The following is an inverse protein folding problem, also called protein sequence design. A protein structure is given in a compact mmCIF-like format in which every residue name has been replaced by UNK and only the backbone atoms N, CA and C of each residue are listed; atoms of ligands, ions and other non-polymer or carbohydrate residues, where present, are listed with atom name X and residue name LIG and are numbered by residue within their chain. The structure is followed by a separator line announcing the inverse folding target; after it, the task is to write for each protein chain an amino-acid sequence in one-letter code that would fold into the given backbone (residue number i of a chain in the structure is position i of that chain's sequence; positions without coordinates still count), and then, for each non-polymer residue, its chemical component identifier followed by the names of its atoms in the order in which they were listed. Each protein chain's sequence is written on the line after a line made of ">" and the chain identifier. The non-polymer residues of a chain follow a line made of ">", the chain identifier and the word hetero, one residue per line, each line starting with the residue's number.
data_IF_308123819218
#
_entry.id   IF_308123819218
#
_cell.length_a   1.000
_cell.length_b   1.000
_cell.length_c   1.000
_cell.angle_alpha   90.00
_cell.angle_beta   90.00
_cell.angle_gamma   90.00
#
_symmetry.space_group_name_H-M   'P 1'
#
loop_
_entity.id
_entity.type
_entity.pdbx_description
1 polymer ?
#
# COMPACT_ATOMS: atom_id res chain seq x y z
N UNK A 1 -64.82 11.18 -1.62
CA UNK A 1 -64.17 9.86 -1.24
C UNK A 1 -63.23 9.87 -2.40
N UNK A 2 -63.40 11.26 -3.98
CA UNK A 2 -62.56 11.06 -4.53
C UNK A 2 -60.86 11.66 -4.16
N UNK A 3 -60.57 12.68 -2.89
CA UNK A 3 -59.32 13.26 -2.25
C UNK A 3 -58.60 12.55 -1.83
N UNK A 4 -59.36 11.19 -1.10
CA UNK A 4 -57.93 10.54 -0.14
C UNK A 4 -57.63 9.26 -0.80
N UNK A 5 -58.03 8.95 -2.10
CA UNK A 5 -56.93 8.45 -2.97
C UNK A 5 -56.04 8.76 -3.52
N UNK A 6 -55.63 10.09 -3.68
CA UNK A 6 -54.60 10.64 -4.25
C UNK A 6 -53.68 11.03 -3.72
N UNK A 7 -54.17 10.88 -2.37
CA UNK A 7 -52.76 11.44 -1.33
C UNK A 7 -51.95 9.60 -0.98
N UNK A 8 -53.04 8.62 -1.47
CA UNK A 8 -52.12 7.73 -0.98
C UNK A 8 -51.36 6.55 -2.14
N UNK A 9 -51.99 7.26 -3.26
CA UNK A 9 -51.08 6.96 -4.44
C UNK A 9 -49.78 7.90 -4.29
N UNK A 10 -49.77 8.89 -4.21
CA UNK A 10 -48.40 9.73 -3.52
C UNK A 10 -47.07 9.21 -2.91
N UNK A 11 -47.52 8.84 -1.46
CA UNK A 11 -46.70 8.12 -0.70
C UNK A 11 -46.35 7.10 -0.92
N UNK A 12 -47.08 6.05 -1.74
CA UNK A 12 -46.59 5.17 -1.98
C UNK A 12 -45.51 5.00 -3.29
N UNK A 13 -45.30 6.07 -4.17
CA UNK A 13 -44.34 6.36 -5.19
C UNK A 13 -42.91 6.95 -4.37
N UNK A 14 -43.14 7.46 -3.27
CA UNK A 14 -42.06 8.24 -2.57
C UNK A 14 -41.47 7.44 -1.93
N UNK A 15 -41.95 6.11 -1.18
CA UNK A 15 -41.66 5.47 -0.60
C UNK A 15 -40.75 3.97 -1.15
N UNK A 16 -41.14 4.02 -2.96
CA UNK A 16 -40.44 2.83 -3.77
C UNK A 16 -39.52 3.76 -4.41
N UNK A 17 -38.97 5.20 -4.36
CA UNK A 17 -38.11 5.71 -4.65
C UNK A 17 -37.08 5.36 -3.72
N UNK A 18 -36.90 6.18 -2.57
CA UNK A 18 -36.27 6.00 -1.84
C UNK A 18 -35.13 4.23 -1.55
N UNK A 19 -36.42 3.25 -1.58
CA UNK A 19 -35.79 2.09 -1.46
C UNK A 19 -35.24 2.17 -2.32
N UNK A 20 -34.81 2.37 -3.47
CA UNK A 20 -34.08 1.76 -4.92
C UNK A 20 -32.74 2.43 -4.78
N UNK A 21 -32.61 3.68 -4.20
CA UNK A 21 -31.29 4.40 -3.95
C UNK A 21 -30.68 3.92 -2.99
N UNK A 22 -30.92 3.44 -1.87
CA UNK A 22 -30.46 2.58 -0.43
C UNK A 22 -30.15 0.92 -0.89
N UNK A 23 -30.84 0.37 -1.93
CA UNK A 23 -29.98 -0.84 -2.46
C UNK A 23 -28.80 -1.12 -3.98
N UNK A 24 -29.54 0.30 -4.65
CA UNK A 24 -28.24 0.56 -5.50
C UNK A 24 -26.71 0.90 -4.53
N UNK A 25 -26.71 1.78 -3.69
CA UNK A 25 -25.80 2.26 -3.21
C UNK A 25 -25.12 1.03 -2.24
N UNK A 26 -25.68 -0.09 -2.41
CA UNK A 26 -25.16 -1.07 -0.99
C UNK A 26 -24.69 -2.10 -1.58
N UNK A 27 -25.29 -2.19 -3.43
CA UNK A 27 -24.74 -2.58 -4.64
C UNK A 27 -23.57 -2.83 -5.19
N UNK A 28 -23.22 -1.72 -4.39
CA UNK A 28 -21.92 -0.52 -4.93
C UNK A 28 -20.85 -0.76 -3.97
N UNK A 29 -21.33 -0.83 -2.56
CA UNK A 29 -20.40 -1.34 -1.86
C UNK A 29 -20.00 -2.60 -1.79
N UNK A 30 -20.78 -3.77 -2.24
CA UNK A 30 -20.39 -5.18 -2.15
C UNK A 30 -19.71 -5.38 -3.28
N UNK A 31 -19.63 -4.49 -4.82
CA UNK A 31 -18.91 -4.84 -5.77
C UNK A 31 -17.52 -4.31 -5.44
N UNK A 32 -17.57 -3.06 -4.55
CA UNK A 32 -16.11 -2.72 -4.40
C UNK A 32 -15.67 -3.75 -3.43
N UNK A 33 -16.04 -4.14 -2.60
CA UNK A 33 -15.62 -5.07 -1.39
C UNK A 33 -15.52 -6.72 -2.19
N UNK A 34 -15.91 -7.10 -3.53
CA UNK A 34 -15.40 -8.41 -4.21
C UNK A 34 -14.15 -8.38 -4.59
N UNK A 35 -13.76 -6.72 -5.09
CA UNK A 35 -12.75 -6.86 -5.91
C UNK A 35 -11.31 -7.47 -4.92
N UNK A 36 -11.73 -7.67 -3.63
CA UNK A 36 -10.95 -7.76 -2.46
C UNK A 36 -10.50 -9.12 -2.41
N UNK A 37 -11.45 -10.53 -3.20
CA UNK A 37 -11.51 -11.57 -3.15
C UNK A 37 -10.29 -12.12 -3.75
N UNK A 38 -8.98 -11.79 -4.52
CA UNK A 38 -7.47 -11.52 -4.72
C UNK A 38 -6.94 -11.59 -4.49
N UNK A 39 -6.59 -11.93 -2.95
CA UNK A 39 -5.41 -12.02 -2.23
C UNK A 39 -3.84 -10.76 -2.56
N UNK A 40 -4.58 -10.09 -3.13
CA UNK A 40 -3.90 -8.76 -3.73
C UNK A 40 -4.34 -7.23 -3.56
N UNK A 41 -3.32 -6.67 -3.73
CA UNK A 41 -3.64 -4.98 -3.34
C UNK A 41 -4.42 -4.38 -4.11
N UNK A 42 -5.84 -3.81 -3.34
CA UNK A 42 -6.56 -3.06 -5.02
C UNK A 42 -6.18 -1.63 -5.10
N UNK A 43 -6.29 -1.32 -6.16
CA UNK A 43 -6.18 0.37 -6.36
C UNK A 43 -6.39 1.14 -5.29
N UNK A 44 -7.54 0.64 -5.00
CA UNK A 44 -8.20 1.67 -3.78
C UNK A 44 -6.85 1.84 -2.26
N UNK A 45 -6.87 0.64 -2.17
CA UNK A 45 -5.77 0.12 -0.67
C UNK A 45 -4.32 0.77 -1.42
N UNK A 46 -3.88 0.43 -2.84
CA UNK A 46 -2.46 1.40 -3.17
C UNK A 46 -2.95 2.65 -2.93
N UNK A 47 -3.19 3.44 -3.28
CA UNK A 47 -3.91 4.97 -3.15
C UNK A 47 -3.77 5.15 -1.65
N UNK A 48 -4.66 4.49 -0.88
CA UNK A 48 -4.40 4.47 0.50
C UNK A 48 -3.10 4.49 1.27
N UNK A 49 -2.51 3.31 1.01
CA UNK A 49 -0.99 3.10 1.60
C UNK A 49 -0.09 4.41 1.20
N UNK A 50 -0.33 4.89 -0.45
CA UNK A 50 0.26 6.22 -0.44
C UNK A 50 0.48 7.53 -0.29
N UNK A 51 -1.06 7.83 -0.06
CA UNK A 51 -1.56 8.68 1.04
C UNK A 51 -0.91 8.85 2.38
N UNK A 52 -1.18 7.75 2.66
CA UNK A 52 -0.63 7.81 4.46
C UNK A 52 1.09 7.72 4.36
N UNK A 53 1.75 7.35 3.67
CA UNK A 53 2.90 7.38 3.54
C UNK A 53 3.65 8.64 3.47
N UNK A 54 3.08 9.49 2.57
CA UNK A 54 3.03 11.10 2.03
C UNK A 54 2.65 12.03 3.24
N UNK A 55 1.65 11.58 4.16
CA UNK A 55 0.72 12.65 4.85
C UNK A 55 2.21 12.28 6.21
N UNK A 56 2.21 11.19 6.35
CA UNK A 56 3.43 10.72 7.94
C UNK A 56 4.88 11.40 7.72
N UNK A 57 5.44 11.37 6.23
CA UNK A 57 6.37 12.67 6.12
C UNK A 57 6.21 13.66 6.24
N UNK A 58 5.16 14.17 5.60
CA UNK A 58 4.62 15.86 5.29
C UNK A 58 4.51 16.21 6.87
N UNK A 59 4.00 15.22 7.92
CA UNK A 59 4.03 16.12 8.90
C UNK A 59 5.19 15.84 10.15
N UNK A 60 6.35 15.04 9.51
CA UNK A 60 7.28 15.41 10.25
C UNK A 60 8.15 16.12 9.81
N UNK A 61 8.80 16.57 8.57
CA UNK A 61 9.92 17.30 8.05
C UNK A 61 9.37 18.04 6.51
N UNK A 62 8.14 18.39 6.26
CA UNK A 62 7.87 18.05 4.61
C UNK A 62 8.94 17.80 3.40
N UNK A 63 8.93 16.82 3.75
CA UNK A 63 10.42 15.85 2.70
C UNK A 63 9.86 15.73 1.51
N UNK A 64 10.55 16.64 0.28
CA UNK A 64 9.91 15.82 -1.30
C UNK A 64 10.60 14.25 -0.76
N UNK A 65 9.32 13.72 -1.44
CA UNK A 65 9.23 12.16 -1.23
C UNK A 65 9.18 11.51 -2.35
N UNK A 66 9.36 10.14 -3.09
CA UNK A 66 8.50 9.55 -3.77
C UNK A 66 8.01 8.34 -3.11
N UNK A 67 6.86 7.93 -3.58
CA UNK A 67 6.11 6.37 -2.82
C UNK A 67 5.73 5.85 -4.07
N UNK A 68 5.89 4.77 -3.51
CA UNK A 68 5.50 3.61 -4.79
C UNK A 68 4.96 2.30 -3.81
N UNK A 69 3.94 1.83 -4.56
CA UNK A 69 3.35 0.71 -4.19
C UNK A 69 3.44 -0.30 -5.13
N UNK A 70 3.88 -1.93 -4.90
CA UNK A 70 3.51 -2.77 -5.41
C UNK A 70 2.63 -3.80 -4.98
N UNK A 71 1.93 -4.82 -6.25
CA UNK A 71 1.20 -5.74 -6.07
C UNK A 71 1.69 -7.13 -5.53
N UNK A 72 1.23 -8.01 -5.28
CA UNK A 72 1.59 -9.55 -5.00
C UNK A 72 2.65 -9.97 -5.98
N UNK A 73 2.41 -9.49 -7.78
CA UNK A 73 3.49 -10.00 -8.27
C UNK A 73 4.14 -8.69 -8.48
N UNK A 74 4.59 -8.07 -7.69
CA UNK A 74 6.07 -7.02 -7.67
C UNK A 74 5.48 -6.01 -8.69
N UNK A 75 4.65 -6.21 -9.83
CA UNK A 75 3.98 -4.31 -10.22
C UNK A 75 3.64 -3.62 -9.91
N UNK A 76 3.82 -2.60 -10.79
CA UNK A 76 3.39 -1.85 -9.51
C UNK A 76 1.97 -0.74 -9.59
N UNK A 77 1.13 -1.02 -8.52
CA UNK A 77 -0.15 -0.60 -8.81
C UNK A 77 -0.70 0.50 -8.74
N UNK A 78 0.60 1.40 -7.84
CA UNK A 78 0.12 3.03 -7.51
C UNK A 78 1.34 3.69 -7.52
N UNK A 79 2.29 4.56 -8.37
CA UNK A 79 3.53 5.56 -7.85
C UNK A 79 3.45 7.15 -8.00
N UNK A 80 3.79 7.74 -7.52
CA UNK A 80 3.63 9.25 -7.03
C UNK A 80 5.32 9.62 -7.18
N UNK A 81 5.79 10.54 -7.90
CA UNK A 81 6.91 11.42 -8.04
C UNK A 81 6.69 12.61 -7.26
N UNK A 82 6.92 13.00 -5.65
CA UNK A 82 6.85 14.46 -5.28
C UNK A 82 7.41 15.33 -6.20
N UNK A 83 6.42 16.36 -5.90
CA UNK A 83 6.91 17.85 -6.70
C UNK A 83 8.34 17.99 -5.88
N UNK A 84 9.38 18.45 -6.96
CA UNK A 84 10.90 18.32 -6.93
C UNK A 84 11.64 17.45 -6.42
N UNK A 85 11.01 15.79 -6.50
CA UNK A 85 11.93 14.53 -6.54
C UNK A 85 12.26 14.26 -7.88
N UNK A 86 13.55 13.45 -7.74
CA UNK A 86 13.95 13.29 -9.14
C UNK A 86 13.38 11.96 -9.69
N UNK A 87 13.40 11.36 -11.06
CA UNK A 87 13.06 10.07 -11.50
C UNK A 87 13.67 8.93 -10.74
N UNK A 88 15.18 9.16 -10.39
CA UNK A 88 16.15 8.28 -9.26
C UNK A 88 15.22 7.84 -8.32
N UNK A 89 14.48 8.86 -7.45
CA UNK A 89 13.96 8.80 -6.38
C UNK A 89 12.92 7.76 -6.13
N UNK A 90 11.79 7.96 -7.38
CA UNK A 90 10.91 7.41 -7.60
C UNK A 90 11.33 6.35 -8.28
N UNK A 91 12.62 6.14 -8.71
CA UNK A 91 12.93 4.16 -9.08
C UNK A 91 13.18 3.77 -8.00
N UNK A 92 14.08 4.39 -7.10
CA UNK A 92 13.97 3.45 -5.49
C UNK A 92 13.58 3.25 -5.14
N UNK A 93 11.98 4.42 -4.68
CA UNK A 93 11.11 4.18 -3.75
C UNK A 93 9.98 2.41 -4.76
N UNK A 94 10.09 2.56 -6.07
CA UNK A 94 9.42 1.20 -7.02
C UNK A 94 10.64 0.07 -6.48
N UNK A 95 12.06 -0.08 -6.25
CA UNK A 95 12.64 -1.06 -6.05
C UNK A 95 12.73 -1.69 -4.89
N UNK A 96 12.47 -0.38 -3.74
CA UNK A 96 12.53 -0.56 -2.07
C UNK A 96 10.92 -1.25 -2.31
N UNK A 97 10.21 -1.04 -2.50
CA UNK A 97 8.65 -1.80 -2.59
C UNK A 97 8.69 -3.34 -2.74
N UNK A 98 9.28 -3.30 -4.19
CA UNK A 98 9.70 -4.53 -4.51
C UNK A 98 10.45 -5.90 -4.04
N UNK A 99 11.39 -4.78 -3.47
CA UNK A 99 12.43 -5.79 -2.22
C UNK A 99 11.75 -6.35 -0.79
N UNK A 100 10.87 -5.43 -0.68
CA UNK A 100 10.58 -5.69 0.41
C UNK A 100 8.63 -6.55 0.49
N UNK A 101 8.37 -6.67 -0.91
CA UNK A 101 7.51 -7.52 -1.16
C UNK A 101 7.98 -9.02 -1.50
N UNK A 102 9.49 -8.65 -2.21
CA UNK A 102 9.72 -10.46 -2.31
C UNK A 102 10.12 -10.96 -1.20
N UNK A 103 11.03 -10.50 -0.67
CA UNK A 103 11.49 -11.20 0.31
C UNK A 103 10.67 -10.68 1.98
N UNK A 104 9.58 -10.58 1.77
CA UNK A 104 8.62 -10.48 3.04
C UNK A 104 9.04 -10.16 4.08
N UNK A 105 9.78 -8.63 4.05
CA UNK A 105 11.08 -7.82 5.42
C UNK A 105 10.90 -6.53 4.70
N UNK A 106 10.99 -6.23 6.10
CA UNK A 106 11.64 -4.49 5.59
C UNK A 106 13.01 -4.26 4.94
N UNK A 107 12.87 -3.62 4.03
CA UNK A 107 14.31 -3.57 3.47
C UNK A 107 15.44 -2.73 4.62
N UNK A 108 15.53 -2.49 5.81
CA UNK A 108 16.50 -2.59 6.51
C UNK A 108 16.91 -3.63 7.04
N UNK A 109 16.22 -4.68 7.23
CA UNK A 109 16.14 -6.01 7.48
C UNK A 109 17.12 -6.96 6.32
N UNK A 110 16.53 -6.84 5.26
CA UNK A 110 17.10 -7.31 4.29
C UNK A 110 18.52 -6.86 3.58
N UNK A 111 19.00 -5.33 4.23
CA UNK A 111 20.09 -4.76 3.85
C UNK A 111 21.05 -5.57 5.29
N UNK A 112 20.44 -5.25 6.24
CA UNK A 112 21.36 -6.06 7.46
C UNK A 112 21.73 -7.81 6.65
N UNK A 113 21.04 -7.96 6.19
CA UNK A 113 20.81 -9.54 5.67
C UNK A 113 21.92 -9.83 4.37
N UNK A 114 21.99 -9.02 3.63
CA UNK A 114 22.40 -9.10 2.66
C UNK A 114 24.34 -8.25 2.79
N UNK A 115 23.95 -7.93 3.86
CA UNK A 115 25.76 -7.15 4.17
C UNK A 115 26.87 -8.12 3.94
N UNK A 116 28.08 -7.72 3.47
CA UNK A 116 29.40 -8.36 3.50
C UNK A 116 29.41 -9.89 4.27
N UNK A 117 29.44 -9.00 5.70
CA UNK A 117 29.48 -9.45 6.51
C UNK A 117 28.70 -10.47 7.83
N UNK A 118 27.39 -10.23 7.06
CA UNK A 118 26.20 -11.06 7.56
C UNK A 118 26.39 -12.37 8.26
N UNK A 119 26.16 -12.35 9.42
CA UNK A 119 25.81 -14.00 9.68
C UNK A 119 24.44 -14.84 10.36
N UNK A 120 24.30 -15.87 10.25
CA UNK A 120 22.98 -16.50 10.78
C UNK A 120 23.36 -16.16 12.52
N UNK A 121 21.92 -16.89 13.39
CA UNK A 121 22.20 -16.60 14.54
C UNK A 121 23.67 -18.13 15.13
N UNK A 122 23.83 -18.68 14.38
CA UNK A 122 24.96 -19.84 14.73
C UNK A 122 26.40 -18.59 14.55
N UNK A 123 26.34 -17.83 13.79
CA UNK A 123 27.64 -16.93 13.54
C UNK A 123 27.76 -17.61 12.39
N UNK A 124 27.43 -18.15 11.70
CA UNK A 124 27.77 -18.50 10.45
C UNK A 124 27.56 -17.42 8.73
N UNK A 125 28.39 -17.02 7.85
CA UNK A 125 28.22 -16.08 6.65
C UNK A 125 27.08 -16.77 6.23
N UNK A 126 25.97 -15.96 6.00
CA UNK A 126 24.77 -16.14 5.72
C UNK A 126 25.07 -16.26 3.98
N UNK A 127 24.75 -17.41 3.32
CA UNK A 127 24.67 -17.83 1.99
C UNK A 127 23.73 -16.85 1.23
N UNK A 128 23.49 -16.20 0.57
CA UNK A 128 22.36 -15.46 -0.33
C UNK A 128 22.47 -16.32 -1.54
N UNK A 129 22.88 -17.64 -2.15
CA UNK A 129 22.86 -17.69 -3.75
C UNK A 129 22.57 -16.42 -4.57
N UNK A 130 23.48 -15.05 -4.23
CA UNK A 130 23.53 -14.22 -5.52
C UNK A 130 22.07 -13.19 -5.19
N UNK A 131 20.89 -13.69 -3.87
CA UNK A 131 20.08 -12.56 -3.93
C UNK A 131 20.12 -11.30 -3.98
N UNK A 132 21.14 -10.67 -3.43
CA UNK A 132 21.74 -9.30 -3.26
C UNK A 132 22.05 -8.85 -4.69
N UNK A 133 21.94 -9.07 -5.88
CA UNK A 133 22.23 -9.09 -6.86
C UNK A 133 20.74 -9.00 -8.05
N UNK A 134 19.60 -8.98 -7.51
CA UNK A 134 18.57 -9.80 -7.95
C UNK A 134 17.79 -8.30 -8.67
N UNK A 135 17.26 -8.70 -10.13
CA UNK A 135 17.04 -7.17 -10.14
C UNK A 135 16.08 -6.94 -9.85
N UNK A 136 15.95 -5.23 -10.05
CA UNK A 136 15.01 -4.33 -9.44
C UNK A 136 15.13 -4.72 -7.89
N UNK A 137 15.60 -5.10 -7.21
CA UNK A 137 16.05 -5.32 -5.96
C UNK A 137 17.08 -3.88 -5.14
N UNK A 138 16.83 -3.65 -4.02
CA UNK A 138 17.40 -2.33 -3.56
C UNK A 138 17.78 -2.68 -2.28
N UNK A 139 18.85 -3.62 -2.03
CA UNK A 139 19.45 -2.89 -0.37
C UNK A 139 19.30 -1.54 0.70
N UNK A 140 18.57 -1.24 0.68
CA UNK A 140 18.55 0.59 1.37
C UNK A 140 16.84 0.07 2.15
N UNK A 141 16.88 1.00 3.41
CA UNK A 141 16.03 1.15 4.06
C UNK A 141 14.56 2.08 3.51
N UNK A 142 13.80 1.74 3.59
CA UNK A 142 12.28 2.49 3.00
C UNK A 142 11.28 1.62 2.71
N UNK A 143 11.69 0.24 2.55
CA UNK A 143 10.60 -0.68 1.86
C UNK A 143 9.67 -1.12 3.07
N UNK A 144 8.21 -1.71 3.05
CA UNK A 144 7.76 -2.14 3.58
C UNK A 144 6.98 -3.39 2.84
N UNK A 145 6.62 -4.72 3.23
CA UNK A 145 5.74 -5.63 2.82
C UNK A 145 4.45 -5.00 3.37
N UNK A 146 3.32 -4.92 2.49
CA UNK A 146 2.17 -5.79 3.11
C UNK A 146 1.42 -6.78 3.37
N UNK A 147 1.63 -7.15 4.50
CA UNK A 147 0.97 -8.77 4.99
C UNK A 147 -0.46 -8.79 4.71
N UNK A 148 -1.27 -10.03 4.01
CA UNK A 148 -2.07 -10.39 4.73
C UNK A 148 -2.17 -12.14 4.92
N UNK A 149 -2.84 -12.43 6.03
CA UNK A 149 -2.78 -14.14 6.21
C UNK A 149 -0.98 -14.68 6.61
N UNK A 150 -0.34 -13.93 6.70
CA UNK A 150 0.94 -14.60 6.19
C UNK A 150 1.88 -14.03 5.17
N UNK A 151 0.91 -14.04 3.91
CA UNK A 151 1.28 -13.89 2.74
C UNK A 151 1.65 -12.07 2.42
N UNK A 152 2.64 -11.99 1.37
CA UNK A 152 3.44 -10.56 0.87
C UNK A 152 2.16 -10.52 -0.27
N UNK A 153 0.81 -9.75 -0.22
CA UNK A 153 0.25 -9.17 -1.01
C UNK A 153 0.29 -7.83 -1.47
N UNK A 154 1.40 -7.24 -1.28
CA UNK A 154 2.16 -6.22 -2.34
C UNK A 154 3.06 -5.67 -1.10
N UNK A 155 3.79 -4.48 -1.83
CA UNK A 155 4.65 -3.66 -0.82
C UNK A 155 4.92 -2.04 -0.96
N UNK A 156 4.90 -1.23 -0.27
CA UNK A 156 5.52 0.49 -0.23
C UNK A 156 6.91 0.67 -0.66
N UNK A 157 6.91 1.47 -0.93
CA UNK A 157 8.63 1.59 -0.92
C UNK A 157 8.23 3.65 -0.81
N UNK A 158 8.96 4.07 0.12
CA UNK A 158 9.60 5.98 0.41
C UNK A 158 11.16 5.79 0.08
N UNK A 159 11.30 7.30 -0.79
CA UNK A 159 12.59 7.42 -0.70
C UNK A 159 12.59 8.97 -1.18
N UNK A 160 13.01 9.91 -0.04
CA UNK A 160 13.41 11.48 -0.17
C UNK A 160 13.07 12.19 1.08
N UNK A 161 12.99 11.25 1.71
CA UNK A 161 12.63 12.04 3.67
C UNK A 161 13.86 12.64 3.97
N UNK A 162 14.11 13.49 4.67
CA UNK A 162 15.20 14.45 5.30
C UNK A 162 15.92 13.57 6.03
N UNK A 163 15.04 12.44 6.98
CA UNK A 163 15.70 12.03 8.08
C UNK A 163 16.35 10.63 7.43
N UNK A 164 16.36 10.47 5.86
CA UNK A 164 17.42 9.09 5.27
C UNK A 164 16.16 8.44 5.21
N UNK A 165 17.04 7.04 5.55
CA UNK A 165 16.44 5.66 5.11
C UNK A 165 15.36 5.07 6.42
N UNK A 166 15.47 5.78 7.83
CA UNK A 166 15.06 5.33 8.49
C UNK A 166 13.84 5.72 8.37
N UNK A 167 13.61 7.29 8.12
CA UNK A 167 12.37 8.15 8.14
C UNK A 167 11.63 7.32 6.77
N UNK A 168 12.35 7.31 5.40
CA UNK A 168 11.40 6.42 4.73
C UNK A 168 10.88 5.51 4.82
N UNK A 169 11.13 5.15 5.90
CA UNK A 169 10.66 3.22 6.10
C UNK A 169 9.68 3.41 7.14
N UNK A 170 9.90 4.41 8.01
CA UNK A 170 8.90 5.02 8.97
C UNK A 170 7.37 5.54 8.36
N UNK A 171 7.48 6.31 7.09
CA UNK A 171 6.87 6.87 6.04
C UNK A 171 6.11 5.94 5.50
N UNK A 172 7.18 4.89 5.11
CA UNK A 172 6.01 3.39 4.53
C UNK A 172 5.20 2.36 5.30
N UNK A 173 6.03 2.27 6.59
CA UNK A 173 5.25 1.42 7.69
C UNK A 173 4.24 2.66 7.79
N UNK A 174 3.74 3.63 7.83
CA UNK A 174 2.75 4.54 8.29
C UNK A 174 1.51 4.66 7.19
N UNK A 175 2.14 4.00 5.53
CA UNK A 175 1.53 3.76 4.92
C UNK A 175 0.69 2.35 4.78
N UNK A 176 1.65 1.59 5.44
CA UNK A 176 0.99 0.22 5.02
C UNK A 176 -0.15 -0.29 6.00
N UNK A 177 0.20 0.67 7.51
CA UNK A 177 -0.58 0.49 8.43
C UNK A 177 -1.89 1.16 8.19
N UNK A 178 -1.88 2.35 6.98
CA UNK A 178 -3.04 2.82 6.74
C UNK A 178 -4.38 1.63 6.37
N UNK A 179 -3.99 0.63 6.01
CA UNK A 179 -4.86 -0.17 5.51
C UNK A 179 -5.30 -1.42 5.90
N UNK A 180 -4.31 -1.01 7.37
CA UNK A 180 -4.53 -2.62 8.20
C UNK A 180 -5.93 -2.93 8.88
N UNK A 181 -6.91 -2.48 9.25
CA UNK A 181 -8.38 -2.90 9.44
C UNK A 181 -8.63 -3.23 8.04
N UNK A 182 -8.36 -3.46 6.74
CA UNK A 182 -9.08 -3.76 5.83
C UNK A 182 -8.46 -5.15 5.49
N UNK A 183 -7.59 -5.24 6.26
CA UNK A 183 -6.90 -6.96 6.18
C UNK A 183 -7.22 -7.79 7.17
N UNK A 184 -8.06 -7.34 7.91
CA UNK A 184 -8.61 -8.24 8.95
C UNK A 184 -9.56 -9.29 8.52
#
# INVERSE_FOLDING_TARGET
>A
MAFINRIIMGICAIIAVAGTWSLASQLIKDNTLQSLNSNDISVDQALMVARGAIDACDKKDKSVISVAVVDRDGLVRFMVRGDGASPEMADNARRKAYTARTFRQATSTWMERTALDAKDDQGKPIDLNGQQYLENTLAEKGGIPIIYHGDAIGGVGVTGSKGGGEADEACAKAGADAIADQLL
#
